data_IF_073637470475
#
_entry.id   IF_073637470475
#
_cell.length_a   1.000
_cell.length_b   1.000
_cell.length_c   1.000
_cell.angle_alpha   90.00
_cell.angle_beta   90.00
_cell.angle_gamma   90.00
#
_symmetry.space_group_name_H-M   'P 1'
#
loop_
_entity.id
_entity.type
_entity.pdbx_description
1 polymer ?
#
# COMPACT_ATOMS: atom_id res chain seq x y z
N UNK A 1 21.99 35.70 7.02
CA UNK A 1 20.79 35.46 7.02
C UNK A 1 20.95 34.96 9.30
N UNK A 2 20.43 35.50 10.03
CA UNK A 2 20.60 34.86 11.60
C UNK A 2 19.58 33.77 11.67
N UNK A 3 20.29 32.42 11.37
CA UNK A 3 19.25 30.88 12.12
C UNK A 3 19.19 31.02 13.46
N UNK A 4 18.35 30.98 13.85
CA UNK A 4 17.73 30.44 15.08
C UNK A 4 18.32 29.26 15.07
N UNK A 5 18.66 28.62 16.00
CA UNK A 5 18.46 27.31 16.59
C UNK A 5 17.54 27.42 17.46
N UNK A 6 16.66 25.96 17.48
CA UNK A 6 15.36 25.90 18.26
C UNK A 6 16.31 24.66 19.14
N UNK A 7 16.08 24.66 20.40
CA UNK A 7 16.67 24.00 21.65
C UNK A 7 16.19 23.05 22.19
N UNK A 8 14.67 23.90 22.00
CA UNK A 8 13.62 22.82 22.98
C UNK A 8 12.40 23.47 22.83
N UNK A 9 11.15 23.07 22.00
CA UNK A 9 9.66 23.57 22.19
C UNK A 9 8.48 23.10 22.69
N UNK A 10 7.84 22.99 22.93
CA UNK A 10 6.39 22.59 23.82
C UNK A 10 5.79 23.61 23.68
N UNK A 11 4.54 23.45 22.34
CA UNK A 11 3.53 24.46 22.23
C UNK A 11 2.61 23.66 22.83
N UNK A 12 1.19 24.12 23.72
CA UNK A 12 0.00 23.56 24.15
C UNK A 12 -0.74 24.48 24.23
N UNK A 13 -2.41 23.37 23.80
CA UNK A 13 -3.08 24.92 23.28
C UNK A 13 -3.12 25.38 22.19
N UNK A 14 -4.48 25.93 21.91
CA UNK A 14 -4.75 26.83 20.52
C UNK A 14 -3.77 28.21 20.04
N UNK A 15 -2.42 27.49 19.94
CA UNK A 15 -1.80 28.71 19.43
C UNK A 15 -0.53 28.58 18.50
N UNK A 16 -0.45 30.22 18.18
CA UNK A 16 0.32 30.30 17.03
C UNK A 16 1.85 30.80 17.14
N UNK A 17 3.07 30.36 17.06
CA UNK A 17 4.10 30.93 17.14
C UNK A 17 4.86 31.25 16.04
N UNK A 18 4.74 32.41 15.61
CA UNK A 18 5.10 32.76 14.42
C UNK A 18 6.92 33.56 14.47
N UNK A 19 7.35 33.15 13.35
CA UNK A 19 8.96 33.57 13.20
C UNK A 19 9.24 34.40 11.79
N UNK A 20 10.23 35.93 11.86
CA UNK A 20 10.22 36.22 10.77
C UNK A 20 11.42 36.12 9.78
N UNK A 21 11.92 34.43 9.87
CA UNK A 21 13.51 34.05 9.75
C UNK A 21 13.28 32.61 9.72
N UNK A 22 14.25 31.74 8.92
CA UNK A 22 14.32 30.05 8.43
C UNK A 22 14.73 29.65 10.35
N UNK A 23 14.26 28.60 10.17
CA UNK A 23 13.90 27.88 11.42
C UNK A 23 14.63 26.66 11.10
N UNK A 24 15.55 26.24 12.05
CA UNK A 24 16.40 24.97 12.69
C UNK A 24 16.24 24.26 13.54
N UNK A 25 15.44 22.63 13.42
CA UNK A 25 15.33 21.80 14.65
C UNK A 25 16.88 21.07 14.38
N UNK A 26 17.82 21.00 15.31
CA UNK A 26 19.28 20.73 15.32
C UNK A 26 19.25 19.64 16.65
N UNK A 27 18.45 18.74 16.66
CA UNK A 27 18.69 17.95 17.59
C UNK A 27 17.49 17.63 18.70
N UNK A 28 16.91 19.18 18.41
CA UNK A 28 16.01 19.37 19.55
C UNK A 28 14.65 18.45 19.36
N UNK A 29 13.82 18.57 20.46
CA UNK A 29 12.26 17.50 20.49
C UNK A 29 11.20 18.74 20.56
N UNK A 30 10.44 19.11 18.96
CA UNK A 30 9.25 20.08 18.86
C UNK A 30 8.06 19.09 18.96
N UNK A 31 7.23 19.68 20.47
CA UNK A 31 6.03 18.57 20.90
C UNK A 31 5.02 20.16 19.97
N UNK A 32 3.77 19.22 19.26
CA UNK A 32 3.05 20.47 19.02
C UNK A 32 1.36 19.62 19.83
N UNK A 33 0.83 20.27 20.51
CA UNK A 33 -0.41 19.74 21.17
C UNK A 33 -1.61 20.50 20.60
N UNK A 34 -2.99 19.80 20.99
CA UNK A 34 -4.15 21.00 20.68
C UNK A 34 -4.24 21.74 19.55
N UNK A 35 -3.29 21.55 18.28
CA UNK A 35 -3.57 22.03 16.90
C UNK A 35 -2.47 23.34 17.28
N UNK A 36 -1.42 23.69 17.84
CA UNK A 36 -0.91 24.40 18.68
C UNK A 36 -0.14 24.47 16.66
N UNK A 37 0.44 25.88 15.71
CA UNK A 37 1.01 26.19 14.91
C UNK A 37 2.10 26.91 15.28
N UNK A 38 3.50 26.32 14.37
CA UNK A 38 4.54 27.07 14.36
C UNK A 38 4.61 27.64 12.93
N UNK A 39 4.68 28.53 12.87
CA UNK A 39 4.43 29.52 11.65
C UNK A 39 6.08 30.30 11.30
N UNK A 40 6.35 30.38 9.97
CA UNK A 40 7.49 31.39 9.31
C UNK A 40 7.11 31.15 7.69
N UNK A 41 7.41 32.80 6.97
CA UNK A 41 7.26 32.56 5.91
C UNK A 41 8.54 31.73 5.21
N UNK A 42 9.61 31.76 5.39
CA UNK A 42 10.86 30.80 5.42
C UNK A 42 11.11 29.93 5.93
N UNK A 43 12.22 29.06 5.30
CA UNK A 43 12.48 27.72 5.36
C UNK A 43 12.74 27.01 6.80
N UNK A 44 11.97 25.45 7.14
CA UNK A 44 12.45 25.22 8.40
C UNK A 44 13.46 23.76 7.83
N UNK A 45 14.35 23.14 8.90
CA UNK A 45 15.15 22.04 9.06
C UNK A 45 15.24 21.44 9.80
N UNK A 46 15.00 19.79 9.81
CA UNK A 46 15.12 19.23 10.96
C UNK A 46 16.37 18.33 10.69
N UNK A 47 17.43 18.52 11.91
CA UNK A 47 18.36 17.54 11.60
C UNK A 47 18.79 16.88 13.04
N UNK A 48 20.10 16.15 12.95
CA UNK A 48 20.77 15.87 14.20
C UNK A 48 20.39 15.39 15.20
N UNK A 49 19.25 14.42 14.97
CA UNK A 49 18.48 13.95 15.59
C UNK A 49 16.81 14.65 16.08
N UNK A 50 16.95 15.35 16.18
CA UNK A 50 15.55 16.37 16.01
C UNK A 50 14.21 15.57 15.70
N UNK A 51 13.39 15.83 16.96
CA UNK A 51 12.49 15.25 16.91
C UNK A 51 10.77 15.75 16.19
N UNK A 52 9.84 16.33 15.55
CA UNK A 52 8.50 17.12 15.46
C UNK A 52 7.51 15.68 15.67
N UNK A 53 6.88 15.99 16.69
CA UNK A 53 5.80 15.12 17.58
C UNK A 53 4.50 16.15 17.27
N UNK A 54 3.21 15.12 17.89
CA UNK A 54 2.12 15.62 18.45
C UNK A 54 1.18 15.91 17.55
N UNK A 55 -0.07 16.71 17.24
CA UNK A 55 -1.23 16.82 16.61
C UNK A 55 -1.32 18.10 15.78
N UNK A 56 -0.24 18.82 15.49
CA UNK A 56 -0.03 20.34 15.52
C UNK A 56 0.29 20.80 13.42
N UNK A 57 0.27 21.82 13.30
CA UNK A 57 1.16 22.22 12.00
C UNK A 57 2.33 22.91 11.86
N UNK A 58 3.29 22.67 11.18
CA UNK A 58 4.20 23.39 10.98
C UNK A 58 3.89 24.17 9.89
N UNK A 59 4.09 25.20 9.46
CA UNK A 59 3.74 26.38 8.68
C UNK A 59 4.55 27.39 7.80
N UNK A 60 5.76 26.63 6.68
CA UNK A 60 6.82 27.29 6.43
C UNK A 60 6.88 27.22 4.41
N UNK A 61 7.40 27.88 4.29
CA UNK A 61 7.67 27.99 2.78
C UNK A 61 7.94 26.45 2.26
N UNK A 62 8.85 26.02 2.83
CA UNK A 62 9.25 24.47 2.53
C UNK A 62 9.75 24.15 4.07
N UNK A 63 9.89 22.45 3.84
CA UNK A 63 10.16 21.72 4.89
C UNK A 63 11.52 21.07 4.52
N UNK A 64 12.24 20.90 5.26
CA UNK A 64 13.17 19.67 5.25
C UNK A 64 13.19 18.37 6.20
N UNK A 65 13.86 17.67 6.10
CA UNK A 65 13.56 16.63 7.18
C UNK A 65 14.70 15.36 6.94
N UNK A 66 15.71 15.71 8.36
CA UNK A 66 16.92 14.81 8.07
C UNK A 66 16.86 14.24 9.33
N UNK A 67 15.38 13.97 10.09
CA UNK A 67 15.73 13.39 11.45
C UNK A 67 14.15 12.75 11.55
N UNK A 68 13.66 12.90 12.76
CA UNK A 68 12.42 11.83 12.61
C UNK A 68 11.17 13.21 12.91
N UNK A 69 10.00 12.46 12.18
CA UNK A 69 8.79 12.57 12.37
C UNK A 69 7.94 11.37 13.24
N UNK A 70 7.27 11.97 14.28
CA UNK A 70 6.60 11.48 14.85
C UNK A 70 5.21 11.60 15.51
N UNK A 71 4.16 11.86 14.98
CA UNK A 71 3.05 12.49 15.32
C UNK A 71 2.26 11.56 16.35
N UNK A 72 2.78 10.67 17.17
CA UNK A 72 2.17 10.31 18.28
C UNK A 72 3.37 10.63 19.66
N UNK A 73 2.32 10.52 20.82
CA UNK A 73 2.91 10.72 21.63
C UNK A 73 1.30 9.81 22.58
N UNK A 74 0.39 9.56 21.87
CA UNK A 74 -0.97 8.60 21.72
C UNK A 74 -1.25 8.23 20.79
N UNK A 75 -2.54 9.37 19.84
CA UNK A 75 -2.29 9.21 18.64
C UNK A 75 -2.22 10.87 17.82
N UNK A 76 -1.48 11.23 16.97
CA UNK A 76 -1.44 12.82 16.23
C UNK A 76 -1.62 12.29 15.14
N UNK A 77 -2.28 13.96 14.90
CA UNK A 77 -2.19 14.23 13.07
C UNK A 77 -1.52 15.20 13.19
N UNK A 78 0.07 15.51 12.36
CA UNK A 78 1.00 16.25 12.56
C UNK A 78 1.23 17.25 11.05
N UNK A 79 0.59 18.29 10.85
CA UNK A 79 0.52 18.72 9.39
C UNK A 79 1.63 20.12 9.20
N UNK A 80 2.22 19.28 7.99
CA UNK A 80 2.79 20.45 7.32
C UNK A 80 2.45 21.16 5.94
N UNK A 81 1.95 22.27 6.31
CA UNK A 81 1.45 23.27 5.35
C UNK A 81 2.40 23.90 4.81
N UNK A 82 3.17 22.68 3.80
CA UNK A 82 4.09 23.12 3.19
C UNK A 82 4.89 21.94 2.15
N UNK A 83 5.67 22.09 1.35
CA UNK A 83 6.23 20.88 0.49
C UNK A 83 6.97 20.30 1.66
N UNK A 84 7.24 19.00 1.76
CA UNK A 84 8.06 17.86 2.39
C UNK A 84 9.30 17.66 1.76
N UNK A 85 10.75 18.01 1.95
CA UNK A 85 11.46 17.04 1.55
C UNK A 85 12.21 15.81 2.33
N UNK A 86 12.03 15.17 2.42
CA UNK A 86 12.91 13.85 2.91
C UNK A 86 14.39 13.51 2.72
N UNK A 87 15.25 13.39 3.40
CA UNK A 87 16.53 12.91 2.95
C UNK A 87 16.67 11.19 3.20
N UNK A 88 17.65 10.64 3.20
CA UNK A 88 17.72 9.24 3.70
C UNK A 88 18.04 8.63 5.19
N UNK A 89 18.16 9.96 5.98
CA UNK A 89 18.31 9.70 7.39
C UNK A 89 16.90 10.11 8.05
N UNK A 90 16.02 10.44 7.30
CA UNK A 90 14.52 10.90 7.60
C UNK A 90 13.86 9.55 7.78
N UNK A 91 12.95 9.32 9.12
CA UNK A 91 12.28 8.93 10.47
C UNK A 91 11.04 8.86 10.40
N UNK A 92 9.70 8.18 9.77
CA UNK A 92 8.60 8.18 10.21
C UNK A 92 8.34 7.32 11.30
N UNK A 93 7.85 7.48 12.37
CA UNK A 93 7.56 6.87 13.37
C UNK A 93 5.99 6.95 13.43
N UNK A 94 5.05 6.33 13.12
CA UNK A 94 3.67 5.90 13.59
C UNK A 94 2.77 4.70 14.58
N UNK A 95 2.36 5.33 15.13
CA UNK A 95 1.02 4.23 15.91
C UNK A 95 -0.14 4.02 15.50
N UNK A 96 -0.51 2.98 15.90
CA UNK A 96 -1.78 2.34 15.39
C UNK A 96 -2.47 1.90 16.54
N UNK A 97 -3.71 2.62 17.14
CA UNK A 97 -4.72 2.00 18.19
C UNK A 97 -5.65 1.85 17.90
N UNK A 98 -5.95 1.73 16.48
CA UNK A 98 -7.43 1.33 16.03
C UNK A 98 -7.76 2.09 15.07
N UNK A 99 -9.32 1.59 14.94
CA UNK A 99 -10.20 2.33 13.15
C UNK A 99 -11.30 3.21 13.50
N UNK A 100 -10.59 4.09 14.75
CA UNK A 100 -11.37 5.26 15.11
C UNK A 100 -11.25 6.32 13.74
N UNK A 101 -10.29 6.17 13.21
CA UNK A 101 -10.17 7.42 12.18
C UNK A 101 -8.70 8.07 12.80
N UNK A 102 -8.04 9.13 11.81
CA UNK A 102 -6.88 9.88 11.83
C UNK A 102 -6.96 10.89 12.86
N UNK A 103 -6.06 10.70 14.04
CA UNK A 103 -5.49 11.53 14.80
C UNK A 103 -6.43 11.07 15.83
N UNK A 104 -7.29 10.26 16.44
CA UNK A 104 -8.38 10.50 17.20
C UNK A 104 -8.13 9.02 18.07
N UNK A 105 -8.51 9.04 19.21
CA UNK A 105 -7.83 7.94 20.44
C UNK A 105 -8.98 6.80 19.62
N UNK A 106 -8.16 5.71 20.23
CA UNK A 106 -8.71 4.52 18.89
C UNK A 106 -8.18 4.45 17.45
N UNK A 107 -7.84 5.55 17.05
CA UNK A 107 -7.25 6.07 15.61
C UNK A 107 -5.93 5.37 15.21
N UNK A 108 -5.17 6.04 14.30
CA UNK A 108 -3.57 5.93 13.70
C UNK A 108 -3.16 7.26 13.76
N UNK A 109 -1.98 7.51 13.82
CA UNK A 109 -1.17 8.12 13.48
C UNK A 109 -1.46 8.70 12.10
N UNK A 110 -0.75 9.93 11.73
CA UNK A 110 -1.37 10.61 10.03
C UNK A 110 -0.03 11.62 10.32
N UNK A 111 0.37 11.91 8.97
CA UNK A 111 1.15 12.91 8.61
C UNK A 111 0.59 13.64 7.48
N UNK A 112 -0.19 15.25 7.39
CA UNK A 112 -0.31 15.86 6.25
C UNK A 112 0.43 16.61 5.31
N UNK A 113 0.67 16.97 4.48
CA UNK A 113 1.73 17.58 4.06
C UNK A 113 1.03 18.43 2.72
N UNK A 114 0.84 19.55 2.68
CA UNK A 114 -0.02 20.19 1.89
C UNK A 114 1.11 20.81 0.54
N UNK A 115 1.66 20.05 -0.39
CA UNK A 115 2.28 20.22 -1.35
C UNK A 115 2.74 18.77 -2.04
N UNK A 116 4.19 18.90 -2.74
CA UNK A 116 4.58 18.48 -3.22
C UNK A 116 5.57 17.21 -1.72
N UNK A 117 5.16 15.59 -1.62
CA UNK A 117 6.43 15.02 -0.78
C UNK A 117 7.22 14.33 -1.96
N UNK A 118 7.95 14.27 -1.21
CA UNK A 118 9.95 13.91 -1.49
C UNK A 118 10.27 12.70 -0.37
N UNK A 119 9.56 11.13 -0.41
CA UNK A 119 9.98 10.03 0.09
C UNK A 119 11.21 9.71 0.48
N UNK A 120 11.88 8.96 1.32
CA UNK A 120 13.25 8.58 1.46
C UNK A 120 13.32 8.14 2.92
N UNK A 121 14.36 7.72 3.09
CA UNK A 121 14.47 6.95 4.79
C UNK A 121 13.94 5.82 5.34
N UNK A 122 13.34 5.91 6.52
CA UNK A 122 12.90 4.78 6.97
C UNK A 122 11.46 5.15 7.54
N UNK A 123 10.63 4.42 6.97
CA UNK A 123 9.01 4.25 7.60
C UNK A 123 8.88 3.19 9.27
N UNK A 124 8.60 3.44 10.66
CA UNK A 124 8.27 2.19 10.95
C UNK A 124 6.82 2.52 11.77
N UNK A 125 6.28 1.73 11.95
CA UNK A 125 4.50 1.59 11.98
C UNK A 125 4.70 0.31 12.87
N UNK A 126 4.02 0.94 14.16
CA UNK A 126 3.77 -0.09 15.33
C UNK A 126 2.61 -0.15 15.39
N UNK A 127 1.80 -1.23 16.43
CA UNK A 127 0.47 -1.61 16.83
C UNK A 127 0.70 -1.12 18.42
N UNK A 128 -0.09 -0.04 18.93
CA UNK A 128 0.09 0.03 20.57
C UNK A 128 -1.45 -0.58 21.26
N UNK A 129 -1.39 -0.84 22.49
CA UNK A 129 -2.58 -1.03 23.63
C UNK A 129 -3.22 -2.27 23.27
N UNK A 130 -2.45 -3.31 22.41
CA UNK A 130 -2.85 -4.79 22.03
C UNK A 130 -3.13 -4.55 20.64
N UNK A 131 -3.63 -3.61 20.14
CA UNK A 131 -4.69 -3.21 18.71
C UNK A 131 -3.87 -4.70 17.71
N UNK A 132 -4.84 -5.86 17.20
CA UNK A 132 -4.24 -6.49 15.96
C UNK A 132 -5.49 -5.97 14.87
N UNK A 133 -4.89 -5.24 13.84
CA UNK A 133 -5.73 -4.99 12.74
C UNK A 133 -7.00 -5.81 12.31
N UNK A 134 -7.69 -6.30 11.44
CA UNK A 134 -8.25 -7.35 10.99
C UNK A 134 -7.69 -7.29 9.13
N UNK A 135 -7.92 -8.16 8.86
CA UNK A 135 -7.00 -7.94 7.26
C UNK A 135 -7.78 -7.42 6.07
N UNK A 136 -9.23 -6.87 6.78
CA UNK A 136 -10.13 -5.80 5.65
C UNK A 136 -9.73 -4.62 6.43
N UNK A 137 -9.14 -4.07 7.38
CA UNK A 137 -8.49 -3.00 8.05
C UNK A 137 -7.47 -2.22 6.73
N UNK A 138 -7.22 -1.15 6.75
CA UNK A 138 -6.65 0.34 6.00
C UNK A 138 -6.76 1.07 6.84
N UNK A 139 -5.65 1.82 6.78
CA UNK A 139 -4.85 2.84 7.61
C UNK A 139 -4.38 4.23 6.58
N UNK A 140 -4.61 5.22 6.28
CA UNK A 140 -4.20 5.95 5.26
C UNK A 140 -3.31 6.96 6.80
N UNK A 141 -1.72 6.77 6.03
CA UNK A 141 -0.74 7.07 7.34
C UNK A 141 -0.17 8.31 6.39
N UNK A 142 -0.07 8.87 5.70
CA UNK A 142 0.33 9.78 5.35
C UNK A 142 -0.91 10.80 4.07
N UNK A 143 -1.20 11.81 3.87
CA UNK A 143 -1.93 11.93 2.75
C UNK A 143 -1.12 13.51 2.33
N UNK A 144 -1.18 13.97 1.07
CA UNK A 144 -0.78 15.11 0.58
C UNK A 144 -1.24 14.99 -0.62
N UNK A 145 -0.72 16.47 -0.79
CA UNK A 145 -1.66 17.99 -1.58
C UNK A 145 -1.10 17.78 -3.31
N UNK A 146 0.21 17.56 -3.09
CA UNK A 146 0.94 17.50 -5.11
C UNK A 146 0.99 16.79 -4.89
N UNK A 147 2.89 16.82 -5.65
CA UNK A 147 3.30 15.13 -5.97
C UNK A 147 4.06 14.55 -5.37
N UNK A 148 3.64 13.21 -5.69
CA UNK A 148 4.79 12.05 -4.54
C UNK A 148 6.08 11.68 -5.89
N UNK A 149 7.09 11.99 -5.22
CA UNK A 149 8.13 11.06 -5.75
C UNK A 149 9.12 10.61 -4.59
N UNK A 150 9.99 9.36 -4.93
CA UNK A 150 10.58 8.73 -4.22
C UNK A 150 9.80 7.74 -3.53
N UNK A 151 10.67 6.84 -2.44
CA UNK A 151 9.93 6.10 -1.56
C UNK A 151 10.81 5.49 -0.60
N UNK A 152 9.97 4.98 0.55
CA UNK A 152 11.21 4.70 1.85
C UNK A 152 12.11 3.85 1.32
N UNK A 153 13.27 3.84 2.05
CA UNK A 153 14.33 3.43 1.77
C UNK A 153 14.47 1.60 2.70
N UNK A 154 13.64 1.80 3.84
CA UNK A 154 13.36 0.66 4.44
C UNK A 154 11.76 0.76 5.09
N UNK A 155 10.85 0.44 5.41
CA UNK A 155 10.30 -0.28 5.82
C UNK A 155 9.70 -1.17 7.13
N UNK A 156 9.61 -0.60 8.40
CA UNK A 156 9.46 -1.48 9.71
C UNK A 156 8.12 -1.71 9.53
N UNK A 157 7.36 -3.07 10.07
CA UNK A 157 6.00 -3.09 10.35
C UNK A 157 6.24 -3.61 11.90
N UNK A 158 5.24 -3.53 12.57
CA UNK A 158 5.29 -4.44 13.97
C UNK A 158 4.17 -5.72 14.13
N UNK A 159 4.99 -6.81 15.00
CA UNK A 159 4.19 -8.19 14.82
C UNK A 159 3.24 -8.27 14.40
N UNK A 160 2.00 -7.39 14.95
CA UNK A 160 1.07 -7.69 14.65
C UNK A 160 0.32 -6.71 13.22
N UNK A 161 1.29 -6.05 12.80
CA UNK A 161 0.95 -5.97 11.03
C UNK A 161 1.37 -6.93 10.01
N UNK A 162 1.98 -8.32 10.16
CA UNK A 162 1.93 -9.51 9.77
C UNK A 162 1.49 -8.76 8.27
N UNK A 163 1.76 -9.18 7.22
CA UNK A 163 0.92 -9.11 6.03
C UNK A 163 0.26 -7.83 5.35
N UNK A 164 0.30 -6.45 6.21
CA UNK A 164 0.43 -5.39 5.68
C UNK A 164 1.59 -4.99 4.94
N UNK A 165 1.45 -4.24 3.60
CA UNK A 165 1.88 -3.35 3.37
C UNK A 165 1.73 -1.85 3.03
N UNK A 166 2.61 -1.20 2.71
CA UNK A 166 2.43 0.22 1.77
C UNK A 166 2.05 0.07 0.36
N UNK A 167 0.98 0.62 0.47
CA UNK A 167 0.36 1.32 -1.01
C UNK A 167 0.49 2.69 -1.17
N UNK A 168 0.98 2.93 -1.98
CA UNK A 168 0.83 4.31 -3.30
C UNK A 168 0.07 4.66 -4.50
N UNK A 169 -1.24 3.82 -4.52
CA UNK A 169 -2.05 3.42 -5.37
C UNK A 169 -2.72 4.62 -5.65
N UNK A 170 -3.51 5.07 -4.43
CA UNK A 170 -4.37 5.67 -4.71
C UNK A 170 -3.84 6.99 -4.54
N UNK A 171 -4.10 8.52 -5.71
CA UNK A 171 -3.46 9.62 -5.49
C UNK A 171 -3.73 10.64 -4.29
N UNK A 172 -2.75 11.37 -3.60
CA UNK A 172 -3.04 12.05 -2.54
C UNK A 172 -3.22 11.21 -1.65
N UNK A 173 -2.68 9.81 -1.17
CA UNK A 173 -3.03 9.46 -0.25
C UNK A 173 -1.59 7.92 -0.15
N UNK A 174 -0.88 7.46 1.32
CA UNK A 174 -0.26 6.41 1.37
C UNK A 174 -0.85 5.79 2.47
N UNK A 175 -1.10 4.61 2.01
CA UNK A 175 -1.80 3.91 3.25
C UNK A 175 -0.98 2.86 3.38
N UNK A 176 -1.31 2.49 4.70
CA UNK A 176 -0.81 0.56 5.49
C UNK A 176 -2.48 -0.42 4.71
N UNK A 177 -1.94 -1.75 3.71
CA UNK A 177 -3.13 -2.09 3.50
C UNK A 177 -2.25 -3.47 3.82
N UNK A 178 -3.32 -4.60 3.83
CA UNK A 178 -3.40 -5.61 4.05
C UNK A 178 -3.14 -6.44 2.92
N UNK A 179 -1.74 -6.85 2.03
CA UNK A 179 -1.49 -7.61 1.22
C UNK A 179 -2.26 -9.23 1.54
N UNK A 180 -3.73 -8.97 0.73
CA UNK A 180 -4.57 -10.06 0.40
C UNK A 180 -3.53 -11.07 -0.70
N UNK A 181 -3.10 -12.18 -0.06
CA UNK A 181 -2.36 -13.29 -0.87
C UNK A 181 -3.10 -13.89 -1.95
N UNK A 182 -3.17 -12.82 -2.73
CA UNK A 182 -3.96 -13.16 -4.10
C UNK A 182 -2.52 -13.58 -5.11
N UNK A 183 -1.73 -14.34 -4.45
CA UNK A 183 -0.43 -15.05 -5.57
C UNK A 183 -1.16 -16.42 -5.03
N UNK A 184 -2.33 -16.70 -5.73
CA UNK A 184 -2.33 -18.22 -6.01
C UNK A 184 -1.53 -18.13 -7.49
N UNK A 185 -0.34 -18.56 -6.68
CA UNK A 185 0.29 -19.46 -8.35
C UNK A 185 -0.61 -20.37 -8.42
N UNK A 186 -1.38 -19.88 -9.60
CA UNK A 186 -2.55 -20.73 -10.73
C UNK A 186 -1.99 -22.01 -10.22
N UNK A 187 -2.81 -22.58 -9.84
CA UNK A 187 -2.05 -24.43 -9.55
C UNK A 187 -2.12 -25.11 -11.12
N UNK A 188 -2.14 -24.92 -12.17
CA UNK A 188 -1.95 -25.22 -13.63
C UNK A 188 -1.26 -27.06 -13.44
N UNK A 189 -2.00 -27.17 -14.14
CA UNK A 189 -1.71 -28.90 -14.91
C UNK A 189 -1.01 -29.00 -15.55
N UNK A 190 0.04 -29.80 -14.38
CA UNK A 190 1.13 -29.88 -14.85
C UNK A 190 1.15 -30.89 -16.62
N UNK A 191 2.60 -30.14 -17.11
CA UNK A 191 2.62 -30.78 -18.88
C UNK A 191 1.27 -30.82 -19.25
N UNK A 192 0.22 -29.59 -19.33
CA UNK A 192 -1.05 -29.93 -19.89
C UNK A 192 -0.60 -29.53 -21.46
N UNK A 193 -1.19 -30.99 -22.49
CA UNK A 193 -0.91 -30.54 -23.27
C UNK A 193 -2.48 -30.77 -24.64
N UNK A 194 -2.92 -30.01 -25.57
CA UNK A 194 -4.25 -29.96 -26.12
C UNK A 194 -4.29 -30.54 -27.86
N UNK A 195 -4.39 -30.95 -28.42
CA UNK A 195 -3.58 -31.64 -30.06
C UNK A 195 -4.62 -32.22 -30.26
N UNK A 196 -4.85 -32.24 -31.77
CA UNK A 196 -4.84 -31.25 -32.78
C UNK A 196 -5.26 -29.91 -32.07
N UNK A 197 -4.83 -28.85 -32.82
CA UNK A 197 -5.51 -27.74 -32.49
C UNK A 197 -5.15 -26.84 -33.59
N UNK A 198 -5.76 -26.33 -34.55
CA UNK A 198 -7.16 -26.85 -35.13
C UNK A 198 -7.25 -28.26 -35.19
N UNK A 199 -8.50 -28.81 -34.45
CA UNK A 199 -8.99 -30.27 -35.02
C UNK A 199 -10.56 -30.68 -36.41
N UNK A 200 -10.58 -31.69 -36.62
CA UNK A 200 -12.19 -31.89 -37.14
C UNK A 200 -12.86 -32.64 -36.17
N UNK A 201 -12.38 -33.50 -35.67
CA UNK A 201 -13.76 -34.51 -34.87
C UNK A 201 -13.26 -34.72 -33.37
N UNK A 202 -11.77 -34.60 -32.93
CA UNK A 202 -11.31 -34.99 -31.78
C UNK A 202 -10.15 -34.08 -31.84
N UNK A 203 -10.39 -34.40 -29.88
CA UNK A 203 -9.07 -33.40 -29.23
C UNK A 203 -8.01 -34.72 -28.35
N UNK A 204 -7.19 -34.54 -28.14
CA UNK A 204 -6.21 -35.59 -27.28
C UNK A 204 -6.07 -34.34 -25.88
N UNK A 205 -5.83 -34.94 -24.39
CA UNK A 205 -6.05 -34.46 -23.93
C UNK A 205 -4.27 -34.80 -22.94
N UNK A 206 -3.11 -34.32 -23.04
CA UNK A 206 -2.22 -34.90 -22.46
C UNK A 206 -1.15 -33.93 -21.47
N UNK A 207 -1.19 -34.98 -19.73
CA UNK A 207 -0.61 -34.33 -19.01
C UNK A 207 -0.09 -35.46 -18.14
N UNK A 208 0.57 -34.35 -17.31
CA UNK A 208 1.39 -35.39 -15.82
C UNK A 208 0.31 -35.54 -14.63
N UNK A 209 -0.72 -34.71 -14.26
CA UNK A 209 -1.81 -34.88 -13.53
C UNK A 209 -2.69 -35.75 -14.40
N UNK A 210 -3.62 -36.46 -13.40
CA UNK A 210 -4.71 -36.90 -13.56
C UNK A 210 -6.15 -36.38 -13.99
N UNK A 211 -6.62 -36.66 -15.15
CA UNK A 211 -7.85 -35.40 -15.43
C UNK A 211 -8.78 -36.08 -15.06
N UNK A 212 -9.95 -35.43 -14.45
CA UNK A 212 -11.21 -35.82 -14.46
C UNK A 212 -12.38 -35.66 -15.04
N UNK A 213 -12.08 -34.29 -15.17
CA UNK A 213 -13.49 -33.85 -16.41
C UNK A 213 -13.13 -32.73 -17.28
N UNK A 214 -13.41 -32.60 -18.56
CA UNK A 214 -13.39 -32.27 -19.11
C UNK A 214 -15.05 -31.45 -19.96
N UNK A 215 -15.09 -29.90 -19.53
CA UNK A 215 -15.81 -28.86 -20.42
C UNK A 215 -15.73 -28.33 -21.58
N UNK A 216 -16.91 -28.14 -22.43
CA UNK A 216 -16.27 -27.38 -23.59
C UNK A 216 -17.85 -26.27 -23.84
N UNK A 217 -16.91 -24.83 -24.49
CA UNK A 217 -17.97 -24.15 -24.55
C UNK A 217 -17.73 -22.90 -25.12
N UNK A 218 -18.83 -23.02 -26.31
CA UNK A 218 -18.74 -22.32 -27.09
C UNK A 218 -18.01 -20.35 -26.30
N UNK A 219 -17.90 -19.22 -27.74
CA UNK A 219 -17.20 -18.04 -27.46
C UNK A 219 -18.39 -17.19 -26.44
N UNK A 220 -19.87 -17.22 -26.58
CA UNK A 220 -20.44 -16.99 -25.55
C UNK A 220 -20.79 -17.43 -24.34
N UNK A 221 -19.78 -18.31 -23.75
CA UNK A 221 -19.43 -19.03 -22.94
C UNK A 221 -21.03 -20.56 -22.49
N UNK A 222 -21.62 -20.53 -23.39
CA UNK A 222 -22.85 -21.62 -23.37
C UNK A 222 -21.60 -22.79 -23.18
N UNK A 223 -21.91 -23.81 -22.34
CA UNK A 223 -21.28 -25.24 -22.37
C UNK A 223 -22.23 -26.06 -23.30
N UNK A 224 -21.42 -26.42 -24.39
CA UNK A 224 -21.63 -27.59 -25.36
C UNK A 224 -21.85 -28.71 -25.03
N UNK A 225 -20.65 -28.80 -24.24
CA UNK A 225 -20.36 -30.18 -24.20
C UNK A 225 -20.00 -30.80 -22.94
N UNK A 226 -19.64 -31.92 -21.92
CA UNK A 226 -18.90 -31.95 -20.64
C UNK A 226 -18.79 -33.46 -21.12
N UNK A 227 -18.03 -34.27 -20.79
CA UNK A 227 -17.00 -35.25 -20.40
C UNK A 227 -16.21 -35.86 -19.55
N UNK A 228 -16.24 -37.18 -19.00
CA UNK A 228 -15.36 -37.91 -18.33
C UNK A 228 -14.21 -38.69 -18.56
N UNK A 229 -14.58 -38.70 -20.10
CA UNK A 229 -13.58 -39.37 -21.03
C UNK A 229 -12.51 -38.24 -21.76
N UNK A 230 -11.11 -38.34 -20.52
CA UNK A 230 -10.73 -37.25 -20.68
C UNK A 230 -9.12 -37.35 -21.33
N UNK A 231 -8.87 -38.77 -22.14
CA UNK A 231 -7.83 -39.32 -23.07
C UNK A 231 -7.84 -39.05 -24.81
N UNK A 232 -9.42 -38.88 -24.80
CA UNK A 232 -9.96 -38.29 -26.30
C UNK A 232 -11.55 -37.83 -26.19
N UNK A 233 -11.60 -36.86 -26.14
CA UNK A 233 -12.92 -35.85 -26.28
C UNK A 233 -13.09 -35.76 -27.69
N UNK A 234 -14.56 -35.98 -28.09
CA UNK A 234 -14.91 -36.10 -29.81
C UNK A 234 -15.70 -34.56 -29.64
N UNK A 235 -15.46 -33.92 -30.58
CA UNK A 235 -15.95 -32.47 -31.14
C UNK A 235 -17.02 -32.93 -32.50
N UNK A 236 -16.82 -33.84 -32.46
CA UNK A 236 -17.53 -33.73 -34.46
C UNK A 236 -19.17 -33.28 -34.58
N UNK A 237 -19.77 -33.49 -33.40
CA UNK A 237 -20.96 -33.18 -33.39
C UNK A 237 -21.15 -31.46 -33.01
N UNK A 238 -19.85 -30.68 -32.66
CA UNK A 238 -19.75 -29.26 -32.77
C UNK A 238 -19.83 -28.62 -34.23
N UNK A 239 -20.57 -27.91 -34.27
CA UNK A 239 -20.08 -26.60 -35.98
C UNK A 239 -19.31 -26.33 -35.75
N UNK A 240 -18.45 -25.88 -37.08
CA UNK A 240 -17.41 -25.44 -37.08
C UNK A 240 -16.46 -24.17 -36.46
N UNK A 241 -16.04 -23.70 -35.62
CA UNK A 241 -15.64 -22.31 -34.93
C UNK A 241 -14.49 -22.57 -33.87
N UNK A 242 -14.77 -21.45 -32.75
CA UNK A 242 -13.81 -21.48 -31.34
C UNK A 242 -14.35 -21.90 -30.77
N UNK A 243 -13.39 -22.95 -29.86
CA UNK A 243 -14.74 -23.05 -28.42
C UNK A 243 -13.24 -22.82 -27.55
N UNK A 244 -14.18 -22.56 -26.33
CA UNK A 244 -12.77 -22.95 -24.68
C UNK A 244 -13.29 -24.53 -24.23
N UNK A 245 -11.66 -25.23 -23.71
CA UNK A 245 -11.71 -26.41 -23.33
C UNK A 245 -11.58 -25.87 -21.90
N UNK A 246 -12.44 -26.25 -21.03
CA UNK A 246 -12.06 -25.84 -19.42
C UNK A 246 -11.21 -27.78 -18.89
N UNK A 247 -10.05 -28.09 -18.37
CA UNK A 247 -10.02 -29.33 -18.01
C UNK A 247 -9.72 -29.03 -16.55
N UNK A 248 -10.21 -29.99 -15.90
CA UNK A 248 -9.65 -29.99 -14.51
C UNK A 248 -9.02 -31.38 -14.24
N UNK A 249 -8.70 -31.44 -13.14
CA UNK A 249 -7.48 -32.20 -12.30
C UNK A 249 -7.94 -31.91 -10.78
N UNK A 250 -8.19 -32.37 -9.95
CA UNK A 250 -9.00 -32.50 -8.50
C UNK A 250 -9.54 -31.02 -8.30
N UNK A 251 -8.76 -30.55 -7.36
CA UNK A 251 -8.81 -28.97 -6.99
C UNK A 251 -8.60 -27.49 -8.22
N UNK A 252 -7.28 -28.13 -9.59
CA UNK A 252 -7.14 -27.31 -10.33
C UNK A 252 -8.00 -27.31 -11.53
N UNK A 253 -7.98 -26.08 -12.66
CA UNK A 253 -8.18 -26.44 -13.74
C UNK A 253 -7.77 -25.56 -14.52
N UNK A 254 -7.56 -25.76 -15.99
CA UNK A 254 -7.04 -24.93 -16.65
C UNK A 254 -8.14 -24.38 -17.88
N UNK A 255 -7.95 -23.71 -19.12
CA UNK A 255 -9.13 -23.37 -20.56
C UNK A 255 -7.70 -23.13 -21.59
N UNK A 256 -8.36 -23.94 -22.33
CA UNK A 256 -7.55 -24.02 -23.57
C UNK A 256 -8.28 -23.49 -24.55
N UNK A 257 -8.31 -22.53 -25.60
CA UNK A 257 -9.24 -22.19 -26.92
C UNK A 257 -8.02 -23.26 -27.94
N UNK A 258 -9.91 -23.65 -28.74
CA UNK A 258 -9.02 -24.74 -29.73
C UNK A 258 -10.35 -24.16 -30.57
N UNK A 259 -9.86 -24.47 -32.45
CA UNK A 259 -10.65 -24.26 -33.29
C UNK A 259 -11.12 -25.58 -34.40
N UNK A 260 -12.16 -25.84 -34.22
CA UNK A 260 -12.87 -27.04 -34.94
C UNK A 260 -13.36 -26.36 -36.34
N UNK A 261 -13.08 -27.31 -37.61
CA UNK A 261 -12.86 -27.36 -38.29
C UNK A 261 -13.60 -27.76 -39.26
#
# INVERSE_FOLDING_TARGET
MIKNILYFVVLTGVVCQSYGQSLVNDGAEIMLQESAVVFSTESFVNRNNGQIKGDGTMDFAEAMNFAVINPGVVIGDLSFDSSLINSSAAGFMLDIQGNAGIGIENGHDHVFVDGDLVMNGILDIATIDGFVPATTDSFTIISYTGNISGQFTAVTLGGNLTGFAVDYTLPGQIRLVHESILSVQEATIESLQVFPNPTNDFIYIRSLDKIDRVEVYNLIGKQVLVTTKTDKVDLGRLAKGMYLVKIYSEQKFNVKKIKVQ
#
